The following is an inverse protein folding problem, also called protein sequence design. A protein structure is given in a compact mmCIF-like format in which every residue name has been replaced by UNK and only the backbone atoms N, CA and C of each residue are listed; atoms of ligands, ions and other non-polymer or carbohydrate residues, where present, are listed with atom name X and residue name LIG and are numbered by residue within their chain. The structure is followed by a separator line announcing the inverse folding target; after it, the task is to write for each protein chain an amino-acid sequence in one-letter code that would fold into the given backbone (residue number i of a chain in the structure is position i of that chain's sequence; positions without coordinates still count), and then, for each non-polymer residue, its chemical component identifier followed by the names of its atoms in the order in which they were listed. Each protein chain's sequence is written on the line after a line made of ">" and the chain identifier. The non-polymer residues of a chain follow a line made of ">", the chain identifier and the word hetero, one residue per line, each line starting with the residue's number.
data_IF_210963341916
#
_entry.id   IF_210963341916
#
_cell.length_a   1.000
_cell.length_b   1.000
_cell.length_c   1.000
_cell.angle_alpha   90.00
_cell.angle_beta   90.00
_cell.angle_gamma   90.00
#
_symmetry.space_group_name_H-M   'P 1'
#
loop_
_entity.id
_entity.type
_entity.pdbx_description
1 polymer ?
#
# COMPACT_ATOMS: atom_id res chain seq x y z
N UNK A 1 6.54 -14.50 12.95
CA UNK A 1 5.08 -14.43 12.61
C UNK A 1 5.10 -12.94 13.40
N UNK A 2 4.00 -12.19 12.19
CA UNK A 2 3.83 -11.10 12.33
C UNK A 2 2.36 -10.53 11.84
N UNK A 3 2.20 -9.40 12.15
CA UNK A 3 -0.03 -9.22 12.00
C UNK A 3 0.42 -8.09 10.91
N UNK A 4 -0.21 -8.35 9.35
CA UNK A 4 -0.21 -8.16 8.63
C UNK A 4 -1.79 -7.22 7.91
N UNK A 5 -1.32 -6.34 7.25
CA UNK A 5 -2.66 -5.58 6.87
C UNK A 5 -2.96 -5.88 5.37
N UNK A 6 -3.73 -6.84 4.73
CA UNK A 6 -4.03 -6.97 3.23
C UNK A 6 -4.76 -5.90 2.75
N UNK A 7 -4.12 -4.93 1.77
CA UNK A 7 -5.08 -3.67 1.37
C UNK A 7 -5.12 -4.48 -0.44
N UNK A 8 -6.26 -4.01 -0.89
CA UNK A 8 -6.72 -4.23 -2.05
C UNK A 8 -7.97 -4.54 -2.37
N UNK A 9 -8.54 -4.63 -3.70
CA UNK A 9 -9.82 -4.32 -4.22
C UNK A 9 -10.95 -5.60 -3.73
N UNK A 10 -11.73 -5.21 -3.52
CA UNK A 10 -12.63 -5.70 -2.99
C UNK A 10 -14.48 -5.98 -3.78
N UNK A 11 -14.36 -5.25 -4.91
CA UNK A 11 -15.57 -4.57 -5.64
C UNK A 11 -16.73 -6.06 -6.26
N UNK A 12 -15.57 -6.58 -6.84
CA UNK A 12 -16.18 -8.03 -7.08
C UNK A 12 -15.46 -9.41 -6.64
N UNK A 13 -16.62 -10.41 -7.31
CA UNK A 13 -15.99 -11.73 -6.68
C UNK A 13 -14.31 -12.19 -6.88
N UNK A 14 -13.52 -11.91 -7.96
CA UNK A 14 -12.27 -12.22 -8.65
C UNK A 14 -11.52 -11.37 -7.68
N UNK A 15 -11.74 -10.30 -7.72
CA UNK A 15 -10.97 -9.14 -6.91
C UNK A 15 -11.02 -9.83 -5.07
N UNK A 16 -12.34 -10.40 -4.11
CA UNK A 16 -12.57 -10.94 -3.15
C UNK A 16 -11.83 -12.08 -2.91
N UNK A 17 -11.32 -13.15 -3.86
CA UNK A 17 -11.16 -14.24 -4.19
C UNK A 17 -9.66 -14.20 -3.99
N UNK A 18 -8.75 -13.18 -5.13
CA UNK A 18 -7.49 -12.74 -4.95
C UNK A 18 -6.67 -12.27 -3.37
N UNK A 19 -7.40 -11.74 -2.98
CA UNK A 19 -7.21 -11.02 -1.57
C UNK A 19 -7.25 -11.97 -0.65
N UNK A 20 -7.88 -13.29 -0.47
CA UNK A 20 -8.34 -14.24 -0.07
C UNK A 20 -7.36 -15.31 -0.14
N UNK A 21 -6.62 -15.18 -1.45
CA UNK A 21 -5.53 -15.84 -1.80
C UNK A 21 -4.22 -15.89 -1.32
N UNK A 22 -4.13 -13.99 -1.20
CA UNK A 22 -3.05 -13.43 -0.87
C UNK A 22 -2.98 -13.74 0.97
N UNK A 23 -3.72 -13.63 1.65
CA UNK A 23 -4.08 -13.78 2.69
C UNK A 23 -3.85 -15.14 3.22
N UNK A 24 -4.28 -16.16 2.84
CA UNK A 24 -4.11 -17.25 3.00
C UNK A 24 -2.82 -17.59 2.72
N UNK A 25 -1.74 -17.37 2.15
CA UNK A 25 -0.43 -17.61 1.23
C UNK A 25 0.10 -17.10 2.76
N UNK A 26 -0.23 -15.88 3.20
CA UNK A 26 0.70 -15.31 4.11
C UNK A 26 0.28 -15.95 5.30
N UNK A 27 -0.62 -16.53 5.90
CA UNK A 27 -1.22 -17.60 7.23
C UNK A 27 -0.81 -18.17 7.24
N UNK A 28 -0.44 -19.36 5.49
CA UNK A 28 0.06 -20.36 5.80
C UNK A 28 2.05 -20.43 6.35
N UNK A 29 2.37 -18.96 5.69
CA UNK A 29 3.68 -18.98 6.30
C UNK A 29 4.18 -18.29 7.57
N UNK A 30 2.82 -18.65 8.38
CA UNK A 30 2.83 -18.50 9.75
C UNK A 30 2.35 -17.05 10.22
N UNK A 31 1.79 -16.17 9.53
CA UNK A 31 1.48 -14.76 10.05
C UNK A 31 0.16 -14.85 10.24
N UNK A 32 -0.18 -13.58 10.69
CA UNK A 32 -1.70 -12.73 11.24
C UNK A 32 -2.02 -12.01 10.19
N UNK A 33 -3.29 -12.32 9.52
CA UNK A 33 -3.62 -11.34 8.32
C UNK A 33 -5.08 -10.61 8.81
N UNK A 34 -4.83 -9.07 8.47
CA UNK A 34 -6.39 -9.03 8.46
C UNK A 34 -6.78 -8.34 7.30
N UNK A 35 -7.84 -8.90 6.82
CA UNK A 35 -8.18 -8.49 5.24
C UNK A 35 -10.10 -7.65 5.43
N UNK A 36 -9.46 -5.92 4.94
CA UNK A 36 -11.02 -6.01 5.26
C UNK A 36 -12.61 -6.09 5.28
N UNK A 37 -12.50 -7.18 3.96
CA UNK A 37 -13.65 -7.36 3.85
C UNK A 37 -14.66 -8.73 4.50
N UNK A 38 -13.36 -9.64 5.12
CA UNK A 38 -13.40 -10.94 6.11
C UNK A 38 -13.69 -10.50 7.23
N UNK A 39 -13.05 -9.49 7.99
CA UNK A 39 -12.64 -9.35 9.32
C UNK A 39 -12.66 -7.95 9.83
N UNK A 40 -13.48 -7.15 8.78
CA UNK A 40 -14.06 -5.44 8.99
C UNK A 40 -15.64 -6.23 9.76
N UNK A 41 -16.36 -4.61 9.56
CA UNK A 41 -17.30 -4.73 9.11
C UNK A 41 -18.66 -5.30 8.11
N UNK A 42 -19.50 -6.22 8.53
CA UNK A 42 -20.29 -6.28 7.15
C UNK A 42 -21.67 -5.05 7.27
N UNK A 43 -20.90 -4.12 6.89
CA UNK A 43 -21.67 -2.68 6.00
C UNK A 43 -23.23 -3.27 6.22
N UNK A 44 -23.26 -4.50 5.19
CA UNK A 44 -24.66 -4.67 5.34
C UNK A 44 -25.41 -4.77 6.81
N UNK A 45 -24.86 -5.77 7.48
CA UNK A 45 -25.30 -5.98 8.77
C UNK A 45 -25.48 -5.21 9.60
N UNK A 46 -24.56 -4.08 9.70
CA UNK A 46 -24.52 -2.74 10.99
C UNK A 46 -26.01 -2.13 10.05
N UNK A 47 -25.57 -1.94 9.09
CA UNK A 47 -26.45 -0.98 8.55
C UNK A 47 -28.61 -1.06 8.18
N UNK A 48 -28.55 -2.50 8.34
CA UNK A 48 -29.85 -3.01 8.85
C UNK A 48 -29.99 -3.08 10.52
N UNK A 49 -29.45 -2.97 11.27
CA UNK A 49 -29.81 -2.76 12.98
C UNK A 49 -29.67 -1.29 13.31
N UNK A 50 -28.99 -0.62 12.76
CA UNK A 50 -28.92 1.49 12.46
C UNK A 50 -30.10 1.55 12.03
N UNK A 51 -31.09 1.01 10.86
CA UNK A 51 -31.99 1.22 10.14
C UNK A 51 -33.15 0.83 11.28
N UNK A 52 -33.30 -0.25 11.64
CA UNK A 52 -33.90 -0.24 12.66
C UNK A 52 -34.12 0.47 14.03
N UNK A 53 -33.45 1.44 14.35
CA UNK A 53 -33.10 2.65 15.30
C UNK A 53 -33.63 3.70 14.96
N UNK A 54 -34.54 3.86 13.21
CA UNK A 54 -35.17 4.72 12.83
C UNK A 54 -34.10 6.08 12.71
N UNK A 55 -32.86 6.12 12.68
CA UNK A 55 -32.06 6.90 12.74
C UNK A 55 -32.43 8.06 11.06
N UNK A 56 -32.42 9.52 11.26
CA UNK A 56 -31.95 9.90 9.29
C UNK A 56 -30.74 8.92 8.94
N UNK A 57 -31.45 8.96 7.23
CA UNK A 57 -30.61 8.32 6.56
C UNK A 57 -29.11 8.59 6.45
N UNK A 58 -29.05 9.62 6.41
CA UNK A 58 -28.02 10.58 6.33
C UNK A 58 -26.84 10.35 7.73
N UNK A 59 -27.59 10.80 9.26
CA UNK A 59 -26.34 10.02 9.71
C UNK A 59 -25.67 8.49 10.06
N UNK A 60 -26.62 7.71 9.45
CA UNK A 60 -26.49 5.87 9.23
C UNK A 60 -25.12 5.99 8.19
N UNK A 61 -24.87 6.62 7.47
CA UNK A 61 -24.18 6.70 6.69
C UNK A 61 -22.36 7.11 6.85
N UNK A 62 -22.75 8.75 7.40
CA UNK A 62 -21.72 9.10 8.28
C UNK A 62 -20.93 8.51 9.55
N UNK A 63 -22.31 7.84 9.83
CA UNK A 63 -21.63 6.95 11.26
C UNK A 63 -20.66 5.42 10.87
N UNK A 64 -21.43 4.60 9.60
CA UNK A 64 -21.40 3.65 8.90
C UNK A 64 -19.40 4.32 8.30
N UNK A 65 -19.03 5.33 7.38
CA UNK A 65 -18.18 6.08 7.23
C UNK A 65 -17.08 6.10 7.92
N UNK A 66 -17.86 6.71 8.95
CA UNK A 66 -16.13 7.03 9.82
C UNK A 66 -16.44 5.70 10.86
N UNK A 67 -16.99 5.12 11.04
CA UNK A 67 -16.66 3.96 11.43
C UNK A 67 -15.51 2.73 10.90
N UNK A 68 -15.79 2.53 9.62
CA UNK A 68 -14.93 1.69 9.11
C UNK A 68 -13.77 2.53 8.58
N UNK A 69 -13.33 3.92 8.42
CA UNK A 69 -12.47 4.93 8.76
C UNK A 69 -11.23 4.46 9.70
N UNK A 70 -12.07 4.86 10.94
CA UNK A 70 -11.22 4.41 12.15
C UNK A 70 -11.07 2.89 12.53
N UNK A 71 -11.81 2.18 12.30
CA UNK A 71 -11.45 0.67 11.98
C UNK A 71 -9.86 0.37 11.11
N UNK A 72 -9.97 0.44 9.89
CA UNK A 72 -8.98 -0.14 9.07
C UNK A 72 -7.90 1.27 9.18
N UNK A 73 -8.11 2.41 10.13
CA UNK A 73 -6.67 3.36 9.95
C UNK A 73 -6.18 2.82 11.22
N UNK A 74 -7.24 2.03 12.63
CA UNK A 74 -6.60 1.35 13.56
C UNK A 74 -5.53 -0.21 13.43
N UNK A 75 -6.26 -0.84 12.38
CA UNK A 75 -5.59 -2.21 11.80
C UNK A 75 -4.37 -1.95 11.33
N UNK A 76 -4.90 -0.45 10.32
CA UNK A 76 -3.60 -0.57 9.21
C UNK A 76 -2.13 -0.27 10.06
N UNK A 77 -2.23 0.86 11.58
CA UNK A 77 -1.42 1.90 12.06
C UNK A 77 -0.91 1.43 12.91
N UNK A 78 -2.11 0.38 13.87
CA UNK A 78 -1.89 0.49 15.54
C UNK A 78 -1.83 -1.25 15.77
N UNK A 79 -2.39 -1.85 14.51
CA UNK A 79 -2.59 -3.56 14.66
C UNK A 79 -1.28 -4.02 13.94
N UNK A 80 -1.24 -3.37 12.69
CA UNK A 80 -0.13 -4.10 11.76
C UNK A 80 1.08 -3.99 12.31
N UNK A 81 2.30 -4.48 12.05
CA UNK A 81 3.93 -4.70 12.00
C UNK A 81 4.01 -4.96 10.07
N UNK A 82 3.78 -4.84 9.12
CA UNK A 82 3.69 -4.41 7.78
C UNK A 82 2.38 -4.81 6.95
N UNK A 83 2.29 -4.20 5.96
CA UNK A 83 1.13 -4.01 4.78
C UNK A 83 2.10 -4.70 3.20
N UNK A 84 0.79 -5.62 2.88
CA UNK A 84 0.72 -6.13 1.45
C UNK A 84 -0.48 -5.35 1.08
N UNK A 85 -0.37 -4.09 -0.34
CA UNK A 85 -1.23 -4.36 -1.06
C UNK A 85 -0.86 -4.50 -2.63
N UNK A 86 -1.71 -5.12 -2.72
CA UNK A 86 -2.38 -5.79 -4.01
C UNK A 86 -2.93 -4.34 -5.11
N UNK A 87 -2.49 -4.10 -6.01
CA UNK A 87 -2.48 -2.94 -7.07
C UNK A 87 -2.93 -3.28 -8.14
N UNK A 88 -3.06 -4.59 -8.23
CA UNK A 88 -4.24 -4.95 -9.34
C UNK A 88 -5.22 -4.20 -10.06
N UNK A 89 -5.34 -4.32 -11.49
CA UNK A 89 -6.24 -3.13 -11.97
C UNK A 89 -5.70 -2.49 -12.55
N UNK A 90 -6.33 -2.24 -13.88
CA UNK A 90 -5.55 -0.99 -15.12
C UNK A 90 -4.84 0.50 -14.19
N UNK A 91 -5.97 1.05 -12.81
CA UNK A 91 -5.11 1.97 -12.32
C UNK A 91 -5.53 1.34 -10.81
N UNK A 92 -4.73 1.23 -9.86
CA UNK A 92 -4.74 0.67 -8.38
C UNK A 92 -5.62 1.16 -7.95
N UNK A 93 -6.73 0.61 -6.89
CA UNK A 93 -7.85 0.90 -6.33
C UNK A 93 -7.25 1.99 -5.28
N UNK A 94 -8.11 3.19 -5.50
CA UNK A 94 -8.18 4.32 -4.31
C UNK A 94 -7.98 3.97 -2.63
N UNK A 95 -8.68 3.30 -2.21
CA UNK A 95 -8.19 3.14 -0.99
C UNK A 95 -7.04 2.18 -0.40
N UNK A 96 -6.44 1.30 -1.75
CA UNK A 96 -5.37 0.65 -1.38
C UNK A 96 -4.58 1.47 -1.26
N UNK A 97 -4.20 2.79 -1.98
CA UNK A 97 -3.62 3.58 -2.74
C UNK A 97 -2.98 4.36 -1.41
N UNK A 98 -3.98 4.80 -0.56
CA UNK A 98 -4.07 5.64 0.31
C UNK A 98 -3.80 4.95 1.85
N UNK A 99 -3.91 3.69 2.17
CA UNK A 99 -3.52 2.79 2.50
C UNK A 99 -1.75 2.27 2.60
N UNK A 100 -1.65 2.26 1.81
CA UNK A 100 -0.44 1.90 1.01
C UNK A 100 1.12 3.33 1.56
N UNK A 101 -0.36 4.40 1.23
CA UNK A 101 0.62 5.83 1.48
C UNK A 101 0.64 5.99 2.90
N UNK A 102 -0.20 5.82 3.85
CA UNK A 102 -0.08 5.78 5.14
C UNK A 102 0.76 4.90 6.40
N UNK A 103 1.32 3.79 5.59
CA UNK A 103 2.02 2.99 6.05
C UNK A 103 3.32 3.42 5.40
N UNK A 104 3.65 3.42 4.35
CA UNK A 104 4.91 4.12 4.09
C UNK A 104 5.03 5.53 4.97
N UNK A 105 4.30 6.52 5.54
CA UNK A 105 4.45 7.41 5.72
C UNK A 105 4.78 6.81 7.18
N UNK A 106 3.96 6.08 7.64
CA UNK A 106 4.19 5.58 9.00
C UNK A 106 5.60 4.66 9.59
N UNK A 107 6.43 4.68 8.45
CA UNK A 107 7.18 3.86 8.09
C UNK A 107 7.01 2.38 8.08
N UNK A 108 5.86 1.80 8.21
CA UNK A 108 5.94 0.58 8.20
C UNK A 108 5.90 -0.39 7.10
N UNK A 109 6.74 -1.37 7.01
CA UNK A 109 7.08 -1.82 5.80
C UNK A 109 6.04 -2.41 4.46
N UNK A 110 6.24 -2.29 3.96
CA UNK A 110 5.47 -2.68 2.60
C UNK A 110 6.06 -3.40 1.12
N UNK A 111 4.99 -4.49 0.95
CA UNK A 111 5.31 -4.85 -0.15
C UNK A 111 3.72 -4.84 -1.34
N UNK A 112 4.42 -4.16 -1.92
CA UNK A 112 3.23 -4.18 -3.43
C UNK A 112 3.28 -5.62 -4.28
N UNK A 113 1.99 -5.99 -4.58
CA UNK A 113 2.14 -7.12 -5.44
C UNK A 113 1.15 -6.33 -6.51
N UNK A 114 1.50 -7.04 -7.66
CA UNK A 114 1.01 -6.51 -8.92
C UNK A 114 1.56 -7.84 -9.93
N UNK A 115 0.13 -8.55 -10.62
CA UNK A 115 -0.15 -9.42 -11.48
C UNK A 115 -1.20 -9.27 -12.38
N UNK A 116 -0.83 -7.87 -12.93
CA UNK A 116 -1.57 -7.02 -13.87
C UNK A 116 -1.28 -6.23 -15.45
N UNK A 117 -1.22 -6.67 -16.52
CA UNK A 117 -0.23 -6.37 -17.80
C UNK A 117 -1.21 -5.15 -18.05
N UNK A 118 -2.02 -4.68 -17.37
CA UNK A 118 -3.10 -3.17 -18.33
C UNK A 118 -2.43 -2.23 -17.57
N UNK A 119 -1.14 -2.37 -16.38
CA UNK A 119 -1.08 -0.81 -16.07
C UNK A 119 -0.34 -0.45 -17.29
N UNK A 120 -0.54 0.83 -16.78
CA UNK A 120 0.32 2.23 -17.70
C UNK A 120 2.41 1.90 -17.70
N UNK A 121 3.41 2.66 -18.30
CA UNK A 121 4.24 3.19 -18.11
C UNK A 121 5.03 2.16 -18.60
N UNK A 122 4.64 1.08 -19.57
CA UNK A 122 5.33 -0.40 -19.83
C UNK A 122 4.99 -1.78 -19.28
N UNK A 123 3.99 -1.13 -18.12
CA UNK A 123 3.99 -2.34 -17.07
C UNK A 123 3.73 -1.98 -16.05
N UNK A 124 4.41 -0.68 -15.64
CA UNK A 124 4.80 -0.31 -14.30
C UNK A 124 3.75 0.74 -13.74
N UNK A 125 3.43 1.08 -12.34
CA UNK A 125 2.28 2.18 -12.15
C UNK A 125 3.20 3.25 -12.23
N UNK A 126 2.47 4.04 -11.68
CA UNK A 126 3.02 5.34 -11.34
C UNK A 126 4.15 5.58 -10.59
N UNK A 127 5.20 6.49 -10.71
CA UNK A 127 6.36 6.54 -9.71
C UNK A 127 5.91 6.30 -8.17
N UNK A 128 4.89 7.36 -7.92
CA UNK A 128 4.39 7.72 -6.78
C UNK A 128 4.03 6.84 -5.69
N UNK A 129 3.55 5.52 -6.55
CA UNK A 129 3.06 4.12 -6.04
C UNK A 129 4.44 3.18 -6.18
N UNK A 130 5.12 2.82 -7.29
CA UNK A 130 6.19 2.26 -7.31
C UNK A 130 7.27 2.32 -6.37
N UNK A 131 7.61 3.69 -6.05
CA UNK A 131 8.83 4.05 -5.06
C UNK A 131 8.29 3.51 -3.57
N UNK A 132 6.87 3.18 -3.02
CA UNK A 132 6.12 2.51 -1.66
C UNK A 132 6.78 1.51 -1.37
N UNK A 133 7.68 0.65 -2.17
CA UNK A 133 8.79 -0.27 -2.45
C UNK A 133 10.13 -0.33 -2.54
N UNK A 134 10.79 0.75 -3.37
CA UNK A 134 11.62 1.07 -3.64
C UNK A 134 11.70 0.30 -5.23
N UNK A 135 10.64 0.51 -5.83
CA UNK A 135 10.96 0.00 -7.45
C UNK A 135 10.85 -1.61 -7.40
N UNK A 136 10.38 -2.45 -5.85
CA UNK A 136 10.30 -3.64 -6.02
C UNK A 136 8.67 -4.01 -6.03
N UNK A 137 8.49 -4.88 -6.65
CA UNK A 137 6.97 -5.60 -7.28
C UNK A 137 6.78 -7.01 -7.49
N UNK A 138 5.79 -8.01 -6.62
CA UNK A 138 5.80 -9.06 -6.53
C UNK A 138 4.75 -9.58 -7.49
N UNK A 139 4.92 -10.71 -8.44
CA UNK A 139 3.58 -11.00 -9.56
C UNK A 139 3.50 -12.04 -9.00
N UNK A 140 4.11 -12.69 -8.27
CA UNK A 140 3.34 -14.45 -7.87
C UNK A 140 3.45 -14.08 -6.47
N UNK A 141 1.65 -14.76 -5.83
CA UNK A 141 1.05 -14.95 -4.43
C UNK A 141 2.33 -15.62 -3.62
N UNK A 142 2.58 -16.91 -4.25
CA UNK A 142 3.36 -17.75 -3.84
C UNK A 142 5.00 -17.05 -3.11
N UNK A 143 5.44 -16.40 -3.97
CA UNK A 143 6.43 -15.15 -3.54
C UNK A 143 6.54 -13.85 -2.21
N UNK A 144 4.97 -13.46 -1.28
CA UNK A 144 5.39 -12.67 -1.10
C UNK A 144 5.60 -12.90 0.61
N UNK A 145 5.17 -14.41 1.25
CA UNK A 145 6.24 -14.22 2.13
C UNK A 145 7.83 -14.32 2.54
N UNK A 146 8.32 -14.39 1.27
CA UNK A 146 9.61 -14.14 1.43
C UNK A 146 9.44 -12.65 0.83
N UNK A 147 8.97 -12.04 0.11
CA UNK A 147 9.15 -10.20 -0.18
C UNK A 147 8.66 -9.87 1.16
N UNK A 148 8.10 -10.29 2.09
CA UNK A 148 7.50 -9.70 3.52
C UNK A 148 8.24 -9.97 3.98
N UNK A 149 9.08 -10.80 4.45
CA UNK A 149 10.16 -11.26 5.44
C UNK A 149 11.32 -10.26 4.93
N UNK A 150 11.71 -10.05 3.82
CA UNK A 150 12.71 -8.99 3.38
C UNK A 150 12.91 -7.39 3.61
N UNK A 151 11.12 -6.77 3.46
CA UNK A 151 11.10 -5.53 3.93
C UNK A 151 10.55 -5.41 5.43
N UNK A 152 10.37 -6.69 6.39
CA UNK A 152 10.24 -6.90 7.86
C UNK A 152 11.97 -6.58 8.06
N UNK A 153 12.82 -7.27 7.40
CA UNK A 153 13.81 -6.51 7.89
C UNK A 153 14.67 -5.61 7.50
N UNK A 154 14.33 -4.96 6.80
CA UNK A 154 14.41 -3.54 6.21
C UNK A 154 14.46 -3.00 7.47
N UNK A 155 15.29 -2.02 7.47
CA UNK A 155 15.27 -0.54 8.51
C UNK A 155 14.34 0.39 7.42
N UNK A 156 13.22 1.07 7.90
CA UNK A 156 12.73 1.82 7.29
C UNK A 156 12.34 3.33 7.85
N UNK A 157 12.81 3.18 9.08
CA UNK A 157 12.21 4.21 10.17
C UNK A 157 13.36 5.65 9.76
N UNK A 158 14.22 5.78 8.91
CA UNK A 158 14.14 7.19 8.83
C UNK A 158 14.08 7.63 6.56
N UNK A 159 13.11 6.60 5.66
CA UNK A 159 12.94 6.53 4.93
C UNK A 159 12.21 7.83 4.58
N UNK A 160 11.66 8.71 4.78
CA UNK A 160 10.55 9.80 4.73
C UNK A 160 11.63 10.89 4.84
N UNK A 161 12.87 11.28 5.74
CA UNK A 161 13.68 11.92 5.79
C UNK A 161 14.31 12.15 5.02
N UNK A 162 14.95 10.69 4.42
CA UNK A 162 16.07 10.24 3.58
C UNK A 162 15.30 10.60 1.87
N UNK A 163 14.00 9.96 2.05
CA UNK A 163 13.34 10.75 0.75
C UNK A 163 12.79 12.17 0.63
N UNK A 164 12.79 13.51 1.21
CA UNK A 164 12.61 14.41 1.36
C UNK A 164 13.92 15.21 0.87
N UNK A 165 15.04 14.68 1.64
CA UNK A 165 16.56 15.59 1.12
C UNK A 165 16.61 14.96 -0.04
N UNK A 166 17.00 14.06 -0.61
CA UNK A 166 16.68 13.83 -1.87
C UNK A 166 15.78 14.34 -2.67
N UNK A 167 14.59 14.46 -2.82
CA UNK A 167 13.84 15.55 -3.23
C UNK A 167 14.15 16.82 -3.41
N UNK A 168 14.93 17.46 -1.88
CA UNK A 168 15.33 19.01 -1.93
C UNK A 168 16.53 19.02 -3.14
N UNK A 169 17.40 18.07 -3.09
CA UNK A 169 18.63 17.75 -3.72
C UNK A 169 18.14 18.05 -4.93
N UNK A 170 17.22 16.81 -5.95
CA UNK A 170 16.85 17.04 -7.35
C UNK A 170 16.18 18.43 -7.30
N UNK A 171 15.81 18.96 -6.28
CA UNK A 171 14.94 20.32 -6.74
C UNK A 171 16.00 20.99 -6.98
N UNK A 172 17.06 21.35 -6.32
CA UNK A 172 17.90 22.24 -6.43
C UNK A 172 19.12 21.79 -7.85
N UNK A 173 19.10 21.16 -8.06
CA UNK A 173 19.50 20.52 -9.55
C UNK A 173 18.87 21.23 -10.77
N UNK A 174 17.46 20.90 -10.31
CA UNK A 174 16.33 21.67 -11.85
C UNK A 174 16.82 23.03 -11.82
N UNK A 175 16.60 23.55 -11.17
CA UNK A 175 16.69 25.00 -10.85
C UNK A 175 17.82 25.55 -11.09
N UNK A 176 19.03 25.15 -11.05
CA UNK A 176 20.48 25.52 -11.82
C UNK A 176 21.13 25.03 -12.84
N UNK A 177 20.41 24.09 -13.53
CA UNK A 177 20.50 23.07 -14.49
C UNK A 177 20.19 23.82 -16.13
N UNK A 178 20.84 25.06 -16.65
CA UNK A 178 20.30 25.43 -17.86
C UNK A 178 20.06 24.50 -19.43
N UNK A 179 20.43 23.53 -19.02
CA UNK A 179 20.55 22.29 -20.07
C UNK A 179 19.89 20.56 -19.63
N UNK A 180 18.98 20.07 -19.90
CA UNK A 180 19.07 18.53 -19.80
C UNK A 180 19.95 17.50 -19.64
N UNK A 181 20.98 17.52 -19.96
CA UNK A 181 22.50 17.17 -19.98
C UNK A 181 23.08 17.32 -18.72
N UNK A 182 23.02 18.53 -17.95
CA UNK A 182 23.43 18.69 -16.62
C UNK A 182 22.74 17.88 -15.65
N UNK A 183 21.42 18.57 -15.90
CA UNK A 183 20.56 17.52 -14.56
C UNK A 183 20.07 16.23 -14.93
N UNK A 184 20.12 15.52 -16.26
CA UNK A 184 20.67 14.25 -16.03
C UNK A 184 21.74 13.72 -15.29
N UNK A 185 23.25 14.06 -15.81
CA UNK A 185 24.17 14.34 -14.37
C UNK A 185 23.86 13.93 -13.34
N UNK A 186 23.31 15.58 -12.67
CA UNK A 186 22.81 15.11 -11.46
C UNK A 186 21.66 14.49 -10.51
N UNK A 187 21.17 13.73 -11.95
CA UNK A 187 19.95 12.81 -11.25
C UNK A 187 20.89 11.32 -11.22
N UNK A 188 21.47 11.17 -12.28
CA UNK A 188 22.99 9.91 -11.77
C UNK A 188 23.72 10.07 -10.61
N UNK A 189 24.08 10.97 -10.29
CA UNK A 189 25.11 11.05 -8.96
C UNK A 189 23.96 11.39 -8.32
N UNK A 190 22.81 11.61 -7.89
CA UNK A 190 21.98 11.79 -6.85
C UNK A 190 21.33 10.27 -6.47
N UNK A 191 20.86 9.63 -7.70
CA UNK A 191 20.39 8.24 -6.99
C UNK A 191 20.83 7.07 -7.77
N UNK A 192 22.34 6.91 -7.97
CA UNK A 192 22.95 6.06 -8.10
C UNK A 192 24.02 5.60 -7.13
N UNK A 193 24.37 6.31 -6.20
CA UNK A 193 25.02 5.81 -5.07
C UNK A 193 23.98 4.86 -4.22
N UNK A 194 22.69 4.98 -4.36
CA UNK A 194 22.15 3.81 -3.21
C UNK A 194 22.13 2.52 -3.04
N UNK A 195 21.96 1.99 -4.22
CA UNK A 195 22.31 0.78 -4.84
C UNK A 195 23.75 0.06 -4.57
N UNK A 196 23.66 -0.61 -3.33
CA UNK A 196 25.10 -1.38 -3.49
C UNK A 196 24.33 -3.21 -4.13
N UNK A 197 25.21 -3.40 -4.73
CA UNK A 197 24.88 -4.89 -5.69
C UNK A 197 24.67 -6.09 -4.75
#
# INVERSE_FOLDING_TARGET
>A
MARIYCAGPLFNEPEKEEMTAIAAQLESAGHETFLPQRDGFELCEVGHELDALQMDSVDVDDLLHRAIFCLDVYKLLGWSEAVVANLNGRVPDEGTVVEAALAWHAQLPVVLYKNDVRAPFRGDDNPMLSCLADLRTVSAITDLPQALSEQLASDNSRRVEETIALGEQIARASESGTDTRSLTNALVGLTGNGRSK
#
